data_IF_925137135432
#
_entry.id   IF_925137135432
#
_cell.length_a   1.000
_cell.length_b   1.000
_cell.length_c   1.000
_cell.angle_alpha   90.00
_cell.angle_beta   90.00
_cell.angle_gamma   90.00
#
_symmetry.space_group_name_H-M   'P 1'
#
loop_
_entity.id
_entity.type
_entity.pdbx_description
1 polymer ?
#
# COMPACT_ATOMS: atom_id res chain seq x y z
N UNK A 1 -36.51 8.21 13.55
CA UNK A 1 -36.57 7.11 13.93
C UNK A 1 -36.30 6.17 13.24
N UNK A 2 -36.84 6.12 12.52
CA UNK A 2 -36.64 4.35 11.40
C UNK A 2 -35.42 5.21 10.00
N UNK A 3 -35.74 6.41 10.10
CA UNK A 3 -34.84 7.44 9.41
C UNK A 3 -33.50 6.89 10.01
N UNK A 4 -32.57 7.28 11.17
CA UNK A 4 -31.52 6.88 11.72
C UNK A 4 -31.37 5.61 11.70
N UNK A 5 -31.85 4.95 12.10
CA UNK A 5 -31.51 3.27 11.90
C UNK A 5 -31.88 2.49 10.61
N UNK A 6 -32.30 3.53 9.69
CA UNK A 6 -31.96 2.73 8.26
C UNK A 6 -31.12 3.42 7.56
N UNK A 7 -30.78 4.62 7.76
CA UNK A 7 -29.34 5.20 7.75
C UNK A 7 -28.21 4.31 7.85
N UNK A 8 -28.58 3.62 9.35
CA UNK A 8 -27.06 2.59 9.58
C UNK A 8 -27.18 1.38 9.37
N UNK A 9 -28.60 1.21 9.22
CA UNK A 9 -28.86 -0.46 8.57
C UNK A 9 -28.23 -0.29 6.61
N UNK A 10 -28.41 1.21 6.51
CA UNK A 10 -27.90 0.73 5.22
C UNK A 10 -26.30 0.84 5.02
N UNK A 11 -25.87 1.35 5.99
CA UNK A 11 -24.49 1.83 5.53
C UNK A 11 -23.77 0.46 5.71
N UNK A 12 -24.64 -0.69 7.02
CA UNK A 12 -24.10 -1.81 7.59
C UNK A 12 -23.86 -2.80 5.81
N UNK A 13 -25.64 -2.82 5.49
CA UNK A 13 -25.34 -3.51 4.36
C UNK A 13 -24.21 -2.70 2.86
N UNK A 14 -24.23 -1.75 2.87
CA UNK A 14 -23.12 -1.82 1.90
C UNK A 14 -21.56 -1.80 2.26
N UNK A 15 -21.29 -1.47 3.83
CA UNK A 15 -19.92 -1.90 4.09
C UNK A 15 -19.52 -3.20 3.56
N UNK A 16 -21.16 -4.74 3.99
CA UNK A 16 -20.76 -5.89 3.97
C UNK A 16 -20.40 -6.30 2.04
N UNK A 17 -21.06 -5.30 1.03
CA UNK A 17 -20.31 -6.08 -0.07
C UNK A 17 -19.72 -4.93 -0.98
N UNK A 18 -20.57 -3.55 -0.81
CA UNK A 18 -19.51 -2.14 -1.28
C UNK A 18 -18.43 -1.38 -0.88
N UNK A 19 -18.49 -1.41 0.52
CA UNK A 19 -17.88 -0.34 1.30
C UNK A 19 -16.21 -0.04 0.77
N UNK A 20 -16.03 0.76 0.40
CA UNK A 20 -14.50 1.24 -0.18
C UNK A 20 -14.08 1.59 0.77
N UNK A 21 -12.79 1.18 1.80
CA UNK A 21 -12.09 1.77 3.28
C UNK A 21 -10.65 2.45 2.15
N UNK A 22 -10.65 3.33 3.40
CA UNK A 22 -9.68 4.78 2.51
C UNK A 22 -8.27 3.44 2.54
N UNK A 23 -7.43 3.84 1.25
CA UNK A 23 -5.81 3.40 0.93
C UNK A 23 -5.14 2.95 2.56
N UNK A 24 -5.42 3.94 3.54
CA UNK A 24 -4.11 4.43 4.68
C UNK A 24 -4.90 3.00 5.36
N UNK A 25 -6.10 2.70 5.52
CA UNK A 25 -6.36 1.48 6.35
C UNK A 25 -6.03 0.28 5.85
N UNK A 26 -6.29 -0.10 3.96
CA UNK A 26 -6.09 -1.43 3.49
C UNK A 26 -4.44 -1.73 3.32
N UNK A 27 -3.54 -0.08 3.05
CA UNK A 27 -2.46 -0.70 2.98
C UNK A 27 -1.36 0.42 4.05
N UNK A 28 -1.43 -0.29 5.17
CA UNK A 28 -0.59 0.50 6.28
C UNK A 28 0.78 0.80 5.96
N UNK A 29 1.15 1.75 5.95
CA UNK A 29 2.65 2.22 6.22
C UNK A 29 3.13 2.40 7.18
N UNK A 30 3.86 1.28 7.78
CA UNK A 30 4.88 1.52 9.07
C UNK A 30 6.05 2.21 8.83
N UNK A 31 7.02 2.73 9.31
CA UNK A 31 8.34 3.46 9.33
C UNK A 31 8.80 3.27 10.20
N UNK A 32 10.53 2.34 10.34
CA UNK A 32 11.17 1.83 11.43
C UNK A 32 12.35 2.42 10.97
N UNK A 33 13.55 3.55 11.86
CA UNK A 33 14.48 4.03 11.95
C UNK A 33 15.37 3.89 12.44
N UNK A 34 16.28 3.31 12.08
CA UNK A 34 18.10 3.16 13.16
C UNK A 34 18.89 3.47 12.91
N UNK A 35 20.11 3.70 13.67
CA UNK A 35 21.32 4.31 13.12
C UNK A 35 21.66 3.52 11.70
N UNK A 36 21.80 2.78 11.62
CA UNK A 36 22.51 2.26 9.82
C UNK A 36 21.54 1.72 9.37
N UNK A 37 19.89 1.46 9.09
CA UNK A 37 18.81 1.14 8.15
C UNK A 37 17.43 2.09 8.57
N UNK A 38 16.83 1.88 7.37
CA UNK A 38 15.45 2.42 7.59
C UNK A 38 14.73 1.32 6.54
N UNK A 39 13.66 1.05 7.83
CA UNK A 39 12.64 0.41 6.93
C UNK A 39 11.50 0.59 6.82
N UNK A 40 10.75 0.32 5.44
CA UNK A 40 9.65 0.62 5.59
C UNK A 40 8.26 -0.69 5.26
N UNK A 41 7.63 -0.80 5.70
CA UNK A 41 6.45 -1.41 5.59
C UNK A 41 5.02 -1.40 5.17
N UNK A 42 4.93 -2.37 4.46
CA UNK A 42 3.28 -2.14 4.06
C UNK A 42 2.90 -3.31 4.59
N UNK A 43 1.57 -3.22 5.42
CA UNK A 43 0.99 -4.41 5.85
C UNK A 43 -0.60 -4.28 5.00
N UNK A 44 -0.87 -5.57 4.65
CA UNK A 44 -1.69 -5.28 2.75
C UNK A 44 -3.45 -5.90 3.52
N UNK A 45 -3.94 -5.46 3.81
CA UNK A 45 -5.59 -6.16 4.16
C UNK A 45 -5.66 -6.96 3.24
N UNK A 46 -6.31 -8.46 3.71
CA UNK A 46 -6.76 -9.46 3.20
C UNK A 46 -8.14 -8.87 1.99
N UNK A 47 -7.85 -9.34 1.04
CA UNK A 47 -8.52 -9.10 0.35
C UNK A 47 -8.40 -8.28 -0.97
N UNK A 48 -6.63 -7.76 -0.71
CA UNK A 48 -6.67 -6.33 -1.31
C UNK A 48 -4.98 -6.77 -2.20
N UNK A 49 -4.35 -6.23 -2.93
CA UNK A 49 -3.09 -6.49 -3.12
C UNK A 49 -2.48 -5.09 -3.70
N UNK A 50 -0.92 -4.56 -4.05
CA UNK A 50 -0.55 -3.85 -4.40
C UNK A 50 0.49 -4.43 -5.73
N UNK A 51 0.67 -3.49 -6.94
CA UNK A 51 1.42 -3.59 -7.88
C UNK A 51 3.01 -3.42 -7.54
N UNK A 52 3.68 -4.56 -7.70
CA UNK A 52 4.89 -4.52 -7.12
C UNK A 52 5.57 -3.39 -8.22
N UNK A 53 5.24 -3.14 -9.50
CA UNK A 53 5.96 -2.48 -10.50
C UNK A 53 5.10 -0.69 -9.75
N UNK A 54 4.50 -0.75 -9.01
CA UNK A 54 3.77 0.65 -8.66
C UNK A 54 4.90 1.77 -7.73
N UNK A 55 5.57 0.90 -6.76
CA UNK A 55 6.60 1.21 -5.81
C UNK A 55 7.55 1.80 -6.31
N UNK A 56 7.45 3.15 -6.03
CA UNK A 56 8.69 4.12 -6.44
C UNK A 56 8.48 5.37 -5.40
N UNK A 57 10.43 5.65 -5.61
CA UNK A 57 10.68 6.90 -4.48
C UNK A 57 10.79 7.95 -5.66
N UNK A 58 10.24 9.09 -5.20
CA UNK A 58 10.34 10.77 -5.50
C UNK A 58 11.74 10.89 -5.27
N UNK A 59 13.20 11.25 -5.94
CA UNK A 59 14.03 11.97 -5.88
C UNK A 59 14.86 10.53 -4.95
N UNK A 60 15.25 9.52 -5.24
CA UNK A 60 15.98 8.52 -4.37
C UNK A 60 15.74 6.95 -5.82
N UNK A 61 17.10 7.28 -5.84
CA UNK A 61 17.15 6.05 -7.44
C UNK A 61 18.14 5.32 -7.09
N UNK A 62 18.45 4.70 -5.46
CA UNK A 62 19.33 3.96 -4.88
C UNK A 62 18.84 2.80 -4.81
N UNK A 63 19.34 1.32 -5.14
CA UNK A 63 18.53 -0.06 -4.78
C UNK A 63 18.35 0.46 -3.05
N UNK A 64 17.01 -0.50 -3.12
CA UNK A 64 16.63 -0.88 -2.18
C UNK A 64 16.32 -2.15 -1.78
N UNK A 65 16.32 -3.06 -0.21
CA UNK A 65 16.71 -4.55 -0.26
C UNK A 65 15.03 -4.63 0.36
N UNK A 66 14.88 -5.93 -0.44
CA UNK A 66 13.71 -6.65 0.06
C UNK A 66 13.99 -7.38 1.29
N UNK A 67 13.60 -6.87 2.34
CA UNK A 67 13.33 -8.10 3.50
C UNK A 67 12.44 -9.26 3.59
N UNK A 68 11.31 -8.90 3.47
CA UNK A 68 9.89 -9.86 3.51
C UNK A 68 8.77 -9.38 2.81
N UNK A 69 8.37 -10.26 1.83
CA UNK A 69 7.48 -10.31 0.92
C UNK A 69 6.64 -11.84 0.59
N UNK A 70 5.55 -11.33 -0.01
CA UNK A 70 4.88 -12.01 -0.40
C UNK A 70 4.59 -12.12 -1.86
N UNK A 71 5.26 -12.14 -2.66
CA UNK A 71 5.03 -11.94 -4.06
C UNK A 71 4.06 -12.61 -5.18
N UNK A 72 3.64 -12.55 -5.55
CA UNK A 72 2.47 -13.54 -6.75
C UNK A 72 2.19 -12.80 -8.48
N UNK A 73 2.32 -13.85 -9.07
CA UNK A 73 1.86 -13.30 -10.43
C UNK A 73 0.34 -13.15 -10.48
N UNK A 74 -0.18 -12.26 -11.24
CA UNK A 74 -1.88 -12.11 -11.02
C UNK A 74 -2.02 -11.50 -12.49
N UNK A 75 -3.40 -12.02 -12.70
CA UNK A 75 -3.97 -10.99 -14.45
C UNK A 75 -5.27 -10.54 -13.62
N UNK A 76 -5.29 -8.96 -13.79
CA UNK A 76 -6.18 -8.20 -13.80
C UNK A 76 -7.00 -7.36 -14.87
N UNK A 77 -8.44 -6.81 -15.08
CA UNK A 77 -8.98 -6.34 -15.96
C UNK A 77 -7.78 -4.70 -16.39
N UNK A 78 -6.87 -4.17 -15.08
CA UNK A 78 -6.48 -3.31 -15.49
C UNK A 78 -5.13 -3.22 -16.46
N UNK A 79 -4.23 -4.04 -15.70
CA UNK A 79 -3.02 -4.50 -15.94
C UNK A 79 -2.33 -5.73 -17.12
N UNK A 80 -3.42 -6.11 -16.64
CA UNK A 80 -2.95 -7.36 -17.73
C UNK A 80 -2.28 -8.59 -16.58
N UNK A 81 -1.31 -9.09 -17.00
CA UNK A 81 -0.17 -9.77 -16.48
C UNK A 81 0.56 -9.19 -15.31
N UNK A 82 0.88 -9.06 -14.29
CA UNK A 82 1.68 -8.09 -13.33
C UNK A 82 2.01 -8.87 -12.06
N UNK A 83 3.03 -8.43 -11.28
CA UNK A 83 3.43 -9.31 -9.57
C UNK A 83 3.16 -8.09 -8.93
N UNK A 84 2.02 -9.23 -8.39
CA UNK A 84 1.10 -8.09 -6.66
C UNK A 84 1.90 -8.67 -5.83
N UNK A 85 1.47 -7.54 -4.40
CA UNK A 85 2.11 -8.20 -3.39
C UNK A 85 0.97 -8.13 -2.54
N UNK A 86 0.67 -9.44 -1.77
CA UNK A 86 0.28 -9.59 -0.75
C UNK A 86 0.30 -9.66 0.76
N UNK A 87 -0.51 -9.42 1.88
CA UNK A 87 -0.27 -9.61 3.01
C UNK A 87 0.87 -8.29 3.72
N UNK A 88 2.59 -8.72 3.11
CA UNK A 88 3.23 -7.92 3.24
C UNK A 88 4.29 -7.18 2.36
N UNK A 89 4.67 -6.09 2.69
CA UNK A 89 5.79 -6.13 1.75
C UNK A 89 7.18 -5.34 2.55
N UNK A 90 8.14 -5.79 3.05
CA UNK A 90 9.06 -4.77 3.96
C UNK A 90 10.42 -4.81 2.97
N UNK A 91 10.76 -3.16 3.48
CA UNK A 91 12.26 -2.81 2.26
C UNK A 91 13.04 -2.40 3.36
N UNK A 92 14.13 -2.71 2.95
CA UNK A 92 15.45 -1.74 4.17
C UNK A 92 16.45 -0.76 2.99
N UNK A 93 16.77 0.22 3.44
CA UNK A 93 17.61 1.16 2.58
C UNK A 93 18.42 1.83 3.79
N UNK A 94 19.71 1.89 3.20
CA UNK A 94 20.75 2.11 4.19
C UNK A 94 20.51 3.74 4.44
N UNK A 95 20.56 3.60 5.90
CA UNK A 95 20.56 5.21 6.20
C UNK A 95 21.11 6.26 5.48
N UNK A 96 22.75 5.69 5.23
CA UNK A 96 24.00 6.81 4.65
C UNK A 96 23.61 7.16 3.04
N UNK A 97 22.78 6.42 2.37
CA UNK A 97 21.85 6.51 1.28
C UNK A 97 20.79 7.55 1.03
N UNK A 98 20.65 8.03 2.43
CA UNK A 98 19.30 8.94 2.74
C UNK A 98 20.54 10.22 3.25
N UNK A 99 21.42 10.30 3.33
CA UNK A 99 21.98 11.68 3.86
C UNK A 99 21.56 13.15 2.92
N UNK A 100 21.76 12.83 1.52
CA UNK A 100 21.94 13.55 0.54
C UNK A 100 20.41 13.68 0.18
N UNK A 101 19.49 13.38 0.60
CA UNK A 101 17.62 13.05 0.21
C UNK A 101 16.83 14.14 1.37
N UNK A 102 16.46 15.33 0.69
CA UNK A 102 15.79 16.66 1.46
C UNK A 102 14.60 16.00 1.61
N UNK A 103 14.24 14.56 1.98
CA UNK A 103 12.70 14.50 2.37
C UNK A 103 12.32 13.06 1.16
N UNK A 104 11.79 11.82 1.72
CA UNK A 104 11.18 11.00 1.01
C UNK A 104 10.37 10.75 0.83
N UNK A 105 9.28 10.39 -0.04
CA UNK A 105 8.26 10.19 -0.73
C UNK A 105 7.88 8.57 -1.59
N UNK A 106 7.34 7.92 -0.56
CA UNK A 106 7.10 6.61 -1.45
C UNK A 106 5.73 7.07 -2.15
N UNK A 107 5.80 6.30 -3.53
CA UNK A 107 4.29 5.97 -4.16
C UNK A 107 4.17 4.50 -4.32
N UNK A 108 3.16 4.08 -4.29
CA UNK A 108 2.70 2.49 -4.75
C UNK A 108 0.90 2.57 -5.19
N UNK A 109 0.70 1.99 -6.00
CA UNK A 109 -0.77 1.42 -6.16
C UNK A 109 -1.42 0.42 -5.56
N UNK A 110 -3.00 0.14 -5.61
CA UNK A 110 -3.18 -1.01 -5.09
C UNK A 110 -4.72 -1.26 -5.25
N UNK A 111 -5.56 -2.40 -5.20
CA UNK A 111 -6.73 -2.44 -5.81
C UNK A 111 -7.40 -3.79 -4.84
N UNK A 112 -8.86 -3.91 -4.85
CA UNK A 112 -9.73 -4.96 -4.17
C UNK A 112 -9.27 -6.10 -5.37
N UNK A 113 -9.56 -7.10 -4.75
CA UNK A 113 -10.06 -8.10 -5.10
C UNK A 113 -10.73 -8.18 -5.77
N UNK A 114 -11.92 -7.84 -5.55
CA UNK A 114 -13.39 -7.46 -6.10
C UNK A 114 -13.53 -6.54 -6.88
N UNK A 115 -12.47 -6.11 -7.67
CA UNK A 115 -12.89 -4.98 -9.21
C UNK A 115 -12.76 -3.33 -8.90
N UNK A 116 -11.93 -2.92 -7.61
CA UNK A 116 -11.41 -1.91 -7.53
C UNK A 116 -9.79 -1.28 -7.19
N UNK A 117 -9.75 -0.52 -7.76
CA UNK A 117 -8.23 0.20 -7.50
C UNK A 117 -8.12 1.64 -7.31
N UNK A 118 -7.25 1.68 -6.09
CA UNK A 118 -7.13 3.08 -5.98
C UNK A 118 -6.24 3.98 -6.71
N UNK A 119 -6.53 4.89 -6.56
CA UNK A 119 -5.11 6.21 -7.11
C UNK A 119 -3.96 6.11 -6.98
N UNK A 120 -3.07 5.90 -7.45
CA UNK A 120 -1.57 5.62 -6.64
C UNK A 120 -1.52 6.92 -5.85
N UNK A 121 -0.85 6.40 -4.01
CA UNK A 121 -0.76 6.84 -3.03
C UNK A 121 0.31 7.27 -3.29
N UNK A 122 0.56 8.29 -2.43
CA UNK A 122 1.89 9.17 -1.91
C UNK A 122 1.85 9.01 -0.86
N UNK A 123 3.09 8.86 -0.16
CA UNK A 123 3.53 8.70 1.12
C UNK A 123 4.74 9.58 1.83
N UNK A 124 4.56 10.15 2.50
CA UNK A 124 5.77 10.81 2.70
C UNK A 124 6.34 10.40 4.12
N UNK A 125 7.90 9.95 3.96
CA UNK A 125 8.65 9.06 4.88
C UNK A 125 9.49 9.83 5.73
N UNK A 126 10.14 10.77 5.43
CA UNK A 126 10.75 11.79 5.89
C UNK A 126 10.34 13.32 5.52
#
# INVERSE_FOLDING_TARGET
LVTAVNSSDKKEFFSAKNEILPAEEVFEVKVLNNSETFSIRWDIREGYYMYLDSIKFQDYEKPYRILNSEISSYEDEYFGKTKVIKKIFEIEIKTEDLMAVDGLVVQYQGCSEQGFCYPVKKHKIL
#
